data_IF_741248001492
#
_entry.id   IF_741248001492
#
_cell.length_a   1.000
_cell.length_b   1.000
_cell.length_c   1.000
_cell.angle_alpha   90.00
_cell.angle_beta   90.00
_cell.angle_gamma   90.00
#
_symmetry.space_group_name_H-M   'P 1'
#
loop_
_entity.id
_entity.type
_entity.pdbx_description
1 polymer ?
#
# COMPACT_ATOMS: atom_id res chain seq x y z
N UNK A 1 7.71 -13.26 -42.22
CA UNK A 1 7.09 -12.72 -41.53
C UNK A 1 8.04 -12.76 -39.77
N UNK A 2 8.73 -11.77 -39.56
CA UNK A 2 9.29 -11.52 -38.48
C UNK A 2 8.40 -10.80 -37.32
N UNK A 3 7.95 -11.31 -36.02
CA UNK A 3 7.68 -11.05 -35.32
C UNK A 3 8.39 -10.19 -34.48
N UNK A 4 8.21 -8.85 -34.00
CA UNK A 4 9.45 -8.17 -33.10
C UNK A 4 8.27 -7.77 -31.71
N UNK A 5 8.68 -8.72 -30.53
CA UNK A 5 8.18 -8.33 -29.45
C UNK A 5 9.16 -7.39 -28.61
N UNK A 6 8.72 -6.16 -29.18
CA UNK A 6 9.19 -4.99 -28.56
C UNK A 6 7.42 -4.44 -27.34
N UNK A 7 7.61 -5.33 -26.02
CA UNK A 7 6.53 -4.42 -24.97
C UNK A 7 7.86 -3.07 -24.73
N UNK A 8 7.38 -2.08 -25.12
CA UNK A 8 8.00 -0.86 -24.50
C UNK A 8 7.69 -0.74 -23.22
N UNK A 9 8.46 0.20 -22.60
CA UNK A 9 8.68 0.90 -20.92
C UNK A 9 7.13 1.01 -20.77
N UNK A 10 6.07 0.17 -20.15
CA UNK A 10 4.78 0.31 -19.78
C UNK A 10 5.45 0.98 -18.08
N UNK A 11 5.63 1.96 -18.13
CA UNK A 11 5.44 2.72 -16.42
C UNK A 11 4.12 2.18 -15.63
N UNK A 12 4.62 0.86 -14.90
CA UNK A 12 3.40 0.27 -14.34
C UNK A 12 3.07 1.31 -13.13
N UNK A 13 1.86 2.03 -13.53
CA UNK A 13 1.06 2.70 -12.02
C UNK A 13 1.42 1.80 -10.98
N UNK A 14 2.17 1.56 -10.16
CA UNK A 14 2.39 1.04 -8.91
C UNK A 14 1.03 1.66 -8.48
N UNK A 15 -0.05 0.98 -7.85
CA UNK A 15 -1.14 1.52 -6.93
C UNK A 15 -0.59 1.92 -5.34
N UNK A 16 -0.80 3.18 -4.86
CA UNK A 16 -0.15 3.55 -3.89
C UNK A 16 -1.36 3.76 -2.76
N UNK A 17 -1.63 2.83 -1.85
CA UNK A 17 -2.55 3.11 -0.74
C UNK A 17 -1.79 3.69 0.32
N UNK A 18 -3.20 4.33 0.84
CA UNK A 18 -2.80 5.73 2.29
C UNK A 18 -3.45 5.03 2.94
N UNK A 19 -3.01 4.83 4.40
CA UNK A 19 -3.81 4.86 5.26
C UNK A 19 -3.59 5.99 6.15
N UNK A 20 -5.14 6.13 6.52
CA UNK A 20 -5.19 7.84 7.79
C UNK A 20 -5.04 6.98 8.92
N UNK A 21 -4.43 7.31 9.84
CA UNK A 21 -3.89 7.04 11.28
C UNK A 21 -4.90 8.09 12.05
N UNK A 22 -5.15 7.69 13.29
CA UNK A 22 -5.55 8.66 13.86
C UNK A 22 -5.40 8.67 15.83
N UNK A 23 -4.86 9.08 16.35
CA UNK A 23 -4.89 8.79 17.96
C UNK A 23 -5.38 9.71 18.98
N UNK A 24 -5.80 9.41 19.79
CA UNK A 24 -6.42 10.48 20.85
C UNK A 24 -5.23 10.13 22.34
N UNK A 25 -5.56 11.22 22.96
CA UNK A 25 -4.87 10.90 24.69
C UNK A 25 -5.43 12.07 25.26
N UNK A 26 -5.00 11.96 26.82
CA UNK A 26 -5.24 12.94 27.87
C UNK A 26 -4.66 14.64 27.39
N UNK A 27 -3.48 14.41 26.68
CA UNK A 27 -2.55 15.65 26.22
C UNK A 27 -1.85 15.44 24.86
N UNK A 28 -1.89 16.46 24.43
CA UNK A 28 -1.21 16.91 22.89
C UNK A 28 0.13 15.69 22.99
N UNK A 29 1.39 15.92 23.87
CA UNK A 29 2.60 15.28 23.83
C UNK A 29 1.88 13.44 24.22
N UNK A 30 0.99 12.96 24.54
CA UNK A 30 1.09 11.50 24.99
C UNK A 30 -0.24 11.25 23.74
N UNK A 31 -1.10 11.92 23.09
CA UNK A 31 -1.52 11.66 21.72
C UNK A 31 -0.44 11.85 20.41
N UNK A 32 0.72 13.02 20.52
CA UNK A 32 1.73 12.95 19.62
C UNK A 32 2.07 11.37 19.66
N UNK A 33 3.08 11.29 20.82
CA UNK A 33 3.46 9.86 21.32
C UNK A 33 3.21 8.53 20.64
N UNK A 34 1.40 8.81 20.89
CA UNK A 34 0.91 7.38 20.63
C UNK A 34 0.69 7.24 18.74
N UNK A 35 0.38 8.20 18.15
CA UNK A 35 0.68 8.62 17.04
C UNK A 35 1.84 8.09 16.49
N UNK A 36 2.83 8.83 16.79
CA UNK A 36 4.52 7.96 16.60
C UNK A 36 4.93 7.14 16.76
N UNK A 37 4.49 5.89 17.52
CA UNK A 37 3.77 5.00 18.04
C UNK A 37 3.92 4.01 17.02
N UNK A 38 2.56 4.11 16.56
CA UNK A 38 1.32 4.01 15.55
C UNK A 38 1.92 3.97 13.99
N UNK A 39 2.93 5.16 13.76
CA UNK A 39 3.59 5.01 12.75
C UNK A 39 4.83 4.21 12.50
N UNK A 40 5.17 4.31 13.70
CA UNK A 40 6.55 3.39 13.74
C UNK A 40 6.40 1.77 13.03
N UNK A 41 4.60 1.19 13.78
CA UNK A 41 4.63 0.10 13.70
C UNK A 41 4.11 -0.84 11.92
N UNK A 42 3.15 0.45 11.82
CA UNK A 42 2.54 0.44 10.26
C UNK A 42 3.78 0.40 9.58
N UNK A 43 4.81 1.62 9.61
CA UNK A 43 5.71 1.50 8.45
C UNK A 43 6.80 0.15 8.58
N UNK A 44 6.74 -0.81 10.11
CA UNK A 44 7.52 -1.73 9.98
C UNK A 44 6.76 -2.80 9.12
N UNK A 45 5.15 -2.97 8.96
CA UNK A 45 3.84 -3.66 8.60
C UNK A 45 4.82 -3.93 6.94
N UNK A 46 4.37 -3.05 6.33
CA UNK A 46 4.40 -1.79 5.11
C UNK A 46 6.21 -2.44 4.85
N UNK A 47 7.05 -2.22 4.86
CA UNK A 47 8.33 -2.47 4.74
C UNK A 47 8.20 -4.17 5.16
N UNK A 48 7.64 -5.05 6.13
CA UNK A 48 7.75 -6.55 6.23
C UNK A 48 6.80 -7.03 4.70
N UNK A 49 5.57 -6.23 4.79
CA UNK A 49 4.63 -6.70 3.18
C UNK A 49 5.41 -6.52 2.05
N UNK A 50 6.36 -5.51 1.85
CA UNK A 50 7.11 -4.71 0.37
C UNK A 50 8.08 -5.88 0.71
N UNK A 51 8.50 -6.61 1.12
CA UNK A 51 9.76 -7.69 1.66
C UNK A 51 9.12 -8.89 1.04
N UNK A 52 8.63 -9.24 1.72
CA UNK A 52 7.82 -10.59 1.09
C UNK A 52 7.47 -10.52 -0.27
N UNK A 53 6.73 -9.91 -0.67
CA UNK A 53 6.30 -9.56 -2.02
C UNK A 53 7.36 -9.42 -2.86
N UNK A 54 8.19 -8.49 -2.80
CA UNK A 54 9.04 -8.09 -3.96
C UNK A 54 10.12 -8.25 -3.25
N UNK A 55 11.08 -8.66 -2.20
CA UNK A 55 12.25 -9.05 -1.86
C UNK A 55 12.50 -10.62 -2.04
N UNK A 56 11.35 -11.57 -2.26
CA UNK A 56 11.27 -13.01 -1.98
C UNK A 56 11.17 -13.19 -2.81
N UNK A 57 12.09 -13.34 -3.60
CA UNK A 57 11.70 -14.56 -5.17
C UNK A 57 11.37 -15.48 -5.32
N UNK A 58 12.29 -16.44 -3.83
CA UNK A 58 12.05 -18.47 -4.02
C UNK A 58 10.60 -17.45 -3.58
N UNK A 59 10.21 -17.37 -2.51
CA UNK A 59 8.75 -16.93 -2.22
C UNK A 59 7.71 -17.25 -3.61
N UNK A 60 8.20 -16.08 -3.82
CA UNK A 60 6.83 -15.93 -5.02
C UNK A 60 7.04 -17.22 -6.15
N UNK A 61 8.30 -17.48 -6.36
CA UNK A 61 8.00 -19.05 -7.25
C UNK A 61 7.51 -19.81 -6.37
N UNK A 62 7.45 -20.12 -5.16
CA UNK A 62 7.26 -21.07 -5.04
C UNK A 62 5.43 -20.99 -4.38
N UNK A 63 5.06 -20.20 -4.38
CA UNK A 63 3.71 -19.41 -4.23
C UNK A 63 2.98 -20.26 -5.79
N UNK A 64 4.02 -19.20 -6.48
CA UNK A 64 3.13 -19.69 -8.15
C UNK A 64 2.84 -20.99 -8.35
N UNK A 65 4.07 -21.72 -8.23
CA UNK A 65 4.29 -23.00 -8.15
C UNK A 65 3.37 -24.21 -7.87
N UNK A 66 3.20 -23.60 -6.36
CA UNK A 66 1.87 -24.44 -5.68
C UNK A 66 0.52 -24.21 -6.35
N UNK A 67 0.50 -22.95 -7.13
CA UNK A 67 -1.14 -22.85 -7.38
C UNK A 67 -1.11 -23.31 -8.77
N UNK A 68 0.06 -23.78 -9.44
CA UNK A 68 -0.55 -24.16 -10.45
C UNK A 68 0.13 -25.55 -10.65
N UNK A 69 0.73 -26.22 -9.76
CA UNK A 69 1.12 -27.38 -10.00
C UNK A 69 0.38 -28.45 -10.54
N UNK A 70 -0.92 -28.59 -10.15
CA UNK A 70 -1.88 -29.56 -10.89
C UNK A 70 -1.67 -29.64 -12.44
N UNK A 71 -2.16 -28.74 -13.05
CA UNK A 71 -1.46 -27.91 -14.72
C UNK A 71 -0.36 -28.52 -15.34
N UNK A 72 0.95 -27.93 -14.15
CA UNK A 72 2.33 -28.81 -14.58
C UNK A 72 2.53 -30.07 -14.84
N UNK A 73 1.60 -31.14 -13.54
CA UNK A 73 1.63 -32.20 -13.84
C UNK A 73 1.35 -32.93 -14.74
N UNK A 74 -0.40 -32.38 -15.53
CA UNK A 74 -1.08 -33.05 -16.78
C UNK A 74 -0.27 -31.98 -17.67
N UNK A 75 0.52 -31.35 -17.90
CA UNK A 75 1.33 -30.72 -19.43
C UNK A 75 2.65 -31.57 -19.84
N UNK A 76 2.68 -31.77 -20.94
CA UNK A 76 3.87 -32.25 -21.67
C UNK A 76 5.06 -31.55 -21.06
N UNK A 77 6.33 -32.14 -21.66
CA UNK A 77 7.83 -31.49 -21.31
C UNK A 77 7.82 -30.04 -21.49
N UNK A 78 7.05 -29.69 -22.89
CA UNK A 78 7.92 -28.25 -23.75
C UNK A 78 7.05 -26.86 -23.23
N UNK A 79 5.61 -27.31 -22.62
CA UNK A 79 4.61 -26.92 -21.93
C UNK A 79 5.03 -26.15 -20.44
N UNK A 80 5.34 -27.14 -19.89
CA UNK A 80 6.44 -27.46 -18.48
C UNK A 80 6.99 -26.22 -18.41
N UNK A 81 8.21 -26.27 -19.19
CA UNK A 81 9.49 -25.24 -19.49
C UNK A 81 9.12 -24.13 -20.48
N UNK A 82 8.04 -24.15 -21.26
CA UNK A 82 7.22 -22.51 -20.85
C UNK A 82 6.38 -22.11 -19.83
N UNK A 83 5.88 -22.87 -19.10
CA UNK A 83 5.29 -22.38 -17.89
C UNK A 83 6.57 -21.68 -16.81
N UNK A 84 7.39 -22.85 -16.11
CA UNK A 84 8.61 -22.26 -15.59
C UNK A 84 8.77 -21.17 -16.13
N UNK A 85 9.62 -20.88 -17.16
CA UNK A 85 10.13 -19.71 -17.57
C UNK A 85 9.45 -18.54 -17.51
N UNK A 86 7.99 -18.45 -17.77
CA UNK A 86 7.11 -17.46 -17.54
C UNK A 86 6.67 -17.28 -15.69
N UNK A 87 6.81 -18.31 -15.28
CA UNK A 87 6.59 -18.02 -13.92
C UNK A 87 8.22 -17.27 -13.28
N UNK A 88 9.10 -17.70 -13.70
CA UNK A 88 10.45 -16.99 -13.66
C UNK A 88 10.10 -15.49 -13.64
N UNK A 89 9.89 -15.22 -15.27
CA UNK A 89 10.07 -14.30 -15.81
C UNK A 89 8.73 -12.91 -14.83
N UNK A 90 8.05 -13.86 -14.42
CA UNK A 90 7.12 -13.07 -13.02
C UNK A 90 7.67 -12.34 -12.31
N UNK A 91 8.01 -13.30 -11.60
CA UNK A 91 8.78 -13.23 -10.54
C UNK A 91 10.05 -12.31 -10.08
N UNK A 92 10.78 -12.56 -11.37
CA UNK A 92 11.72 -11.43 -11.50
C UNK A 92 11.31 -9.69 -12.12
N UNK A 93 10.39 -10.31 -12.49
CA UNK A 93 9.61 -8.03 -13.25
C UNK A 93 9.04 -8.02 -11.91
N UNK A 94 8.35 -8.83 -10.81
CA UNK A 94 8.17 -8.27 -9.29
C UNK A 94 9.55 -8.12 -8.00
N UNK A 95 10.33 -8.35 -8.61
CA UNK A 95 11.69 -8.20 -8.41
C UNK A 95 12.16 -6.80 -7.97
N UNK A 96 11.79 -6.20 -6.82
CA UNK A 96 12.44 -4.78 -6.38
C UNK A 96 12.72 -4.47 -5.08
N UNK A 97 13.19 -3.33 -4.96
CA UNK A 97 13.81 -2.86 -3.64
C UNK A 97 13.14 -1.58 -3.04
N UNK A 98 12.65 -2.30 -1.86
CA UNK A 98 11.65 -1.78 -0.62
C UNK A 98 12.08 -0.42 -0.81
N UNK A 99 11.37 0.79 -1.14
CA UNK A 99 12.06 1.89 -0.58
C UNK A 99 11.60 2.73 0.77
N UNK A 100 12.05 3.05 1.58
CA UNK A 100 11.86 3.96 2.46
C UNK A 100 10.36 5.11 2.44
N UNK A 101 9.41 4.22 3.08
CA UNK A 101 8.23 5.60 3.14
C UNK A 101 8.21 6.57 4.26
N UNK A 102 8.33 7.55 3.26
CA UNK A 102 8.41 8.92 3.82
C UNK A 102 7.24 9.42 4.53
N UNK A 103 6.77 9.49 5.49
CA UNK A 103 5.45 10.21 6.18
C UNK A 103 5.44 11.96 5.87
N UNK A 104 4.13 12.44 5.23
CA UNK A 104 3.85 13.06 4.47
C UNK A 104 4.03 14.82 5.58
N UNK A 105 3.08 14.60 7.12
CA UNK A 105 2.92 15.36 8.30
C UNK A 105 2.79 14.69 9.19
N UNK A 106 2.83 15.21 10.57
CA UNK A 106 1.63 15.17 11.38
C UNK A 106 0.37 16.36 11.89
N UNK A 107 -0.86 16.61 11.78
CA UNK A 107 -1.70 17.37 11.59
C UNK A 107 -2.24 17.57 12.91
N UNK A 108 -2.05 18.29 14.43
CA UNK A 108 -2.94 17.96 15.23
C UNK A 108 -4.38 19.21 14.74
N UNK A 109 -5.18 18.29 15.01
CA UNK A 109 -6.54 19.15 14.90
C UNK A 109 -7.17 19.07 16.67
N UNK A 110 -7.65 20.62 17.38
CA UNK A 110 -8.02 20.38 18.34
C UNK A 110 -9.45 20.38 18.63
N UNK A 111 -10.11 19.59 19.04
CA UNK A 111 -11.50 19.65 19.31
C UNK A 111 -12.47 20.67 19.35
N UNK A 112 -11.72 21.74 19.43
CA UNK A 112 -11.97 23.28 19.51
C UNK A 112 -13.45 23.71 18.47
N UNK A 113 -12.74 23.87 17.40
CA UNK A 113 -13.41 24.30 16.39
C UNK A 113 -14.87 24.05 15.91
N UNK A 114 -15.07 22.64 16.22
CA UNK A 114 -16.67 21.90 16.21
C UNK A 114 -17.85 22.79 17.00
N UNK A 115 -17.36 23.57 18.04
CA UNK A 115 -17.74 24.51 19.19
C UNK A 115 -17.90 26.13 18.35
N UNK A 116 -17.15 26.48 17.86
CA UNK A 116 -17.22 27.78 17.24
C UNK A 116 -18.12 28.18 16.06
N UNK A 117 -18.17 27.05 15.12
CA UNK A 117 -18.69 27.11 14.02
C UNK A 117 -20.20 27.05 14.36
N UNK A 118 -20.80 26.29 15.64
CA UNK A 118 -22.26 25.61 15.90
C UNK A 118 -22.84 27.36 16.69
N UNK A 119 -21.86 28.33 17.09
CA UNK A 119 -22.50 29.51 17.28
C UNK A 119 -22.30 30.72 16.36
N UNK A 120 -21.83 29.97 15.38
CA UNK A 120 -21.46 31.57 14.69
C UNK A 120 -23.00 31.12 13.53
N UNK A 121 -23.36 29.94 13.33
CA UNK A 121 -24.88 29.87 12.32
C UNK A 121 -25.95 30.03 13.13
N UNK A 122 -26.05 30.28 14.78
CA UNK A 122 -27.49 30.42 15.47
C UNK A 122 -27.50 31.86 15.61
N UNK A 123 -26.38 33.04 15.60
CA UNK A 123 -25.94 34.01 15.26
C UNK A 123 -27.22 35.07 14.11
N UNK A 124 -27.06 34.32 12.81
CA UNK A 124 -27.72 34.93 11.53
C UNK A 124 -28.90 34.75 11.37
N UNK A 125 -29.81 33.52 12.04
CA UNK A 125 -31.15 33.66 12.22
C UNK A 125 -31.51 34.43 12.63
N UNK A 126 -31.43 35.14 13.86
CA UNK A 126 -32.48 36.47 14.60
C UNK A 126 -32.07 37.83 13.62
N UNK A 127 -31.42 38.19 12.63
CA UNK A 127 -31.73 39.34 11.94
C UNK A 127 -32.51 39.56 10.79
N UNK A 128 -33.51 38.43 10.33
CA UNK A 128 -34.25 38.23 9.32
C UNK A 128 -35.79 38.62 9.49
N UNK A 129 -36.09 39.00 11.00
CA UNK A 129 -37.47 38.89 11.22
C UNK A 129 -37.94 40.06 12.06
N UNK A 130 -37.29 41.20 11.23
CA UNK A 130 -37.75 42.64 12.16
C UNK A 130 -37.69 43.70 10.75
#
# INVERSE_FOLDING_TARGET
MSYIWKKDKQEVEIPIDWRKLKASAESEEKAREKLENMLLKEKALARTACQREHENLSGCMATKYASISSVLYSSGFNVRKALEDAVKRDCLALQGKCIKTDSTEIKCETKAEEKAAEEAEAEKDKKKKK
#
